data_IF_374466611792
#
_entry.id   IF_374466611792
#
_cell.length_a   1.000
_cell.length_b   1.000
_cell.length_c   1.000
_cell.angle_alpha   90.00
_cell.angle_beta   90.00
_cell.angle_gamma   90.00
#
_symmetry.space_group_name_H-M   'P 1'
#
loop_
_entity.id
_entity.type
_entity.pdbx_description
1 polymer ?
#
# COMPACT_ATOMS: atom_id res chain seq x y z
N UNK A 1 5.83 14.32 5.41
CA UNK A 1 6.79 13.70 3.85
C UNK A 1 5.68 13.50 3.47
N UNK A 2 5.34 12.13 3.75
CA UNK A 2 4.44 11.03 2.92
C UNK A 2 2.84 11.99 2.65
N UNK A 3 2.39 12.64 3.78
CA UNK A 3 1.15 13.31 2.87
C UNK A 3 1.78 14.54 2.44
N UNK A 4 2.81 14.91 1.59
CA UNK A 4 3.19 16.62 1.03
C UNK A 4 3.07 15.05 -0.49
N UNK A 5 4.16 13.92 -0.11
CA UNK A 5 4.34 13.06 -1.66
C UNK A 5 2.88 13.00 -2.11
N UNK A 6 2.11 12.57 -1.45
CA UNK A 6 0.69 12.22 -1.43
C UNK A 6 -0.41 12.87 -2.21
N UNK A 7 -0.26 14.30 -1.57
CA UNK A 7 -0.74 15.13 -1.77
C UNK A 7 -0.13 15.85 -3.85
N UNK A 8 1.57 15.95 -3.55
CA UNK A 8 1.85 16.29 -4.79
C UNK A 8 1.60 15.25 -5.79
N UNK A 9 1.12 13.74 -5.57
CA UNK A 9 1.10 12.87 -6.38
C UNK A 9 -0.61 12.82 -6.57
N UNK A 10 -1.81 12.81 -6.08
CA UNK A 10 -3.46 13.31 -6.15
C UNK A 10 -2.94 14.41 -7.05
N UNK A 11 -2.03 15.80 -7.04
CA UNK A 11 -1.82 16.90 -7.86
C UNK A 11 -1.54 16.77 -9.11
N UNK A 12 -0.87 15.68 -9.45
CA UNK A 12 0.19 15.39 -10.56
C UNK A 12 -0.98 14.47 -11.56
N UNK A 13 -2.09 13.62 -10.24
CA UNK A 13 -2.82 12.75 -10.98
C UNK A 13 -4.09 13.43 -11.55
N UNK A 14 -4.50 14.74 -10.92
CA UNK A 14 -5.87 15.23 -11.24
C UNK A 14 -5.68 15.74 -12.73
N UNK A 15 -4.85 16.49 -13.46
CA UNK A 15 -4.58 16.82 -15.47
C UNK A 15 -5.10 15.37 -15.75
N UNK A 16 -4.10 14.19 -15.30
CA UNK A 16 -4.60 13.23 -15.85
C UNK A 16 -5.75 12.99 -16.17
N UNK A 17 -7.11 13.16 -14.60
CA UNK A 17 -8.06 12.40 -14.37
C UNK A 17 -9.04 13.24 -15.68
N UNK A 18 -9.15 14.55 -15.69
CA UNK A 18 -9.40 15.47 -16.74
C UNK A 18 -9.44 15.00 -17.85
N UNK A 19 -7.91 14.87 -18.00
CA UNK A 19 -7.58 14.72 -19.58
C UNK A 19 -8.08 13.41 -19.72
N UNK A 20 -8.65 12.10 -18.98
CA UNK A 20 -8.99 11.05 -18.94
C UNK A 20 -10.33 10.42 -19.21
N UNK A 21 -11.11 11.59 -18.88
CA UNK A 21 -13.03 11.76 -18.42
C UNK A 21 -13.45 11.30 -20.07
N UNK A 22 -12.60 10.96 -21.08
CA UNK A 22 -13.25 10.70 -22.29
C UNK A 22 -13.12 8.45 -21.70
N UNK A 23 -14.42 8.38 -21.96
CA UNK A 23 -15.07 6.99 -21.63
C UNK A 23 -13.74 5.98 -22.10
N UNK A 24 -12.66 5.95 -22.78
CA UNK A 24 -12.20 5.15 -23.52
C UNK A 24 -11.17 5.10 -22.18
N UNK A 25 -10.81 6.45 -21.73
CA UNK A 25 -9.32 6.33 -20.74
C UNK A 25 -9.51 6.03 -19.24
N UNK A 26 -10.94 6.28 -18.86
CA UNK A 26 -11.24 5.84 -17.71
C UNK A 26 -10.85 4.70 -16.87
N UNK A 27 -10.92 3.35 -17.93
CA UNK A 27 -9.99 2.31 -17.39
C UNK A 27 -8.65 2.62 -16.47
N UNK A 28 -8.01 2.89 -18.05
CA UNK A 28 -5.84 3.43 -17.46
C UNK A 28 -5.69 4.16 -16.57
N UNK A 29 -6.81 5.18 -15.96
CA UNK A 29 -6.78 5.90 -14.76
C UNK A 29 -7.00 5.36 -13.76
N UNK A 30 -7.87 4.18 -13.71
CA UNK A 30 -8.55 3.29 -12.53
C UNK A 30 -7.05 2.67 -12.37
N UNK A 31 -6.55 1.83 -13.28
CA UNK A 31 -5.40 1.08 -12.99
C UNK A 31 -4.06 2.14 -12.57
N UNK A 32 -4.06 3.21 -12.89
CA UNK A 32 -3.06 4.31 -11.74
C UNK A 32 -3.52 4.54 -10.44
N UNK A 33 -4.58 4.67 -10.52
CA UNK A 33 -5.06 5.13 -8.84
C UNK A 33 -4.89 3.52 -8.12
N UNK A 34 -5.32 2.56 -8.53
CA UNK A 34 -4.98 1.38 -8.12
C UNK A 34 -3.59 1.24 -7.69
N UNK A 35 -2.51 1.58 -8.59
CA UNK A 35 -1.32 1.83 -8.06
C UNK A 35 -0.48 2.71 -7.19
N UNK A 36 -1.23 3.92 -7.53
CA UNK A 36 -1.21 4.88 -6.37
C UNK A 36 -1.29 4.45 -5.35
N UNK A 37 -2.38 4.09 -5.15
CA UNK A 37 -2.85 3.80 -3.20
C UNK A 37 -2.22 2.53 -3.24
N UNK A 38 -1.62 1.84 -3.56
CA UNK A 38 -0.86 0.26 -3.74
C UNK A 38 0.66 0.84 -3.00
N UNK A 39 1.28 1.76 -3.37
CA UNK A 39 2.27 2.60 -3.08
C UNK A 39 1.72 3.24 -2.05
N UNK A 40 0.78 4.13 -1.37
CA UNK A 40 0.66 4.27 -0.51
C UNK A 40 0.56 3.96 0.78
N UNK A 41 -0.20 2.66 0.44
CA UNK A 41 -0.50 1.63 1.74
C UNK A 41 0.53 0.83 1.87
N UNK A 42 1.87 0.31 1.44
CA UNK A 42 3.15 -0.16 1.38
C UNK A 42 3.88 0.96 1.95
N UNK A 43 4.40 2.28 1.37
CA UNK A 43 4.95 2.89 2.30
C UNK A 43 4.10 3.97 3.38
N UNK A 44 3.37 3.14 4.00
CA UNK A 44 2.46 3.70 5.20
C UNK A 44 3.07 2.39 6.25
N UNK A 45 2.81 1.03 5.46
CA UNK A 45 3.09 0.28 6.79
C UNK A 45 4.69 -0.29 6.98
N UNK A 46 5.74 0.23 5.86
CA UNK A 46 7.30 0.39 6.01
C UNK A 46 7.30 1.38 6.89
N UNK A 47 6.98 2.78 6.96
CA UNK A 47 7.11 4.06 7.84
C UNK A 47 7.13 3.50 9.83
N UNK A 48 5.57 2.82 9.55
CA UNK A 48 4.79 2.28 10.78
C UNK A 48 6.28 1.27 11.38
N UNK A 49 6.65 0.45 10.48
CA UNK A 49 7.17 -0.95 10.76
C UNK A 49 8.76 0.17 11.47
N UNK A 50 9.67 0.99 10.63
CA UNK A 50 10.20 1.39 11.18
C UNK A 50 10.15 2.78 12.53
N UNK A 51 9.22 3.35 12.81
CA UNK A 51 9.17 3.66 13.52
C UNK A 51 8.45 2.69 15.24
N UNK A 52 8.34 1.59 15.01
CA UNK A 52 8.37 0.54 15.74
C UNK A 52 9.42 -0.10 16.32
N UNK A 53 10.26 -0.76 15.21
CA UNK A 53 11.81 -0.59 15.17
C UNK A 53 12.26 0.20 16.07
N UNK A 54 12.55 1.83 15.99
CA UNK A 54 12.97 2.55 16.51
C UNK A 54 12.59 2.70 18.57
N UNK A 55 11.22 2.13 18.54
CA UNK A 55 10.32 2.25 19.85
C UNK A 55 10.94 0.82 20.34
N UNK A 56 11.48 -0.30 20.16
CA UNK A 56 11.96 -1.79 20.59
C UNK A 56 13.24 -1.15 20.61
N UNK A 57 14.35 -0.28 19.55
CA UNK A 57 15.37 -0.84 20.73
C UNK A 57 15.16 0.22 21.39
N UNK A 58 14.78 1.54 21.54
CA UNK A 58 14.98 2.25 22.45
C UNK A 58 14.16 1.58 23.89
N UNK A 59 13.55 0.97 23.53
CA UNK A 59 13.30 -0.42 24.97
C UNK A 59 14.51 -1.05 25.43
N UNK A 60 15.26 -1.70 24.38
CA UNK A 60 16.11 -2.21 24.17
C UNK A 60 17.35 -1.44 25.32
N UNK A 61 17.82 -0.85 25.04
CA UNK A 61 18.65 0.70 25.51
C UNK A 61 18.43 0.91 26.72
N UNK A 62 16.88 1.16 27.07
CA UNK A 62 16.37 1.61 28.60
C UNK A 62 16.52 -0.18 29.41
N UNK A 63 16.58 -1.18 28.87
CA UNK A 63 16.49 -2.37 29.74
C UNK A 63 17.93 -2.39 30.49
N UNK A 64 18.79 -2.23 29.28
CA UNK A 64 20.24 -2.54 29.52
C UNK A 64 20.72 -1.18 30.45
N UNK A 65 20.25 -0.57 30.59
CA UNK A 65 21.02 0.78 31.83
C UNK A 65 20.54 0.03 33.12
N UNK A 66 19.80 -0.80 33.22
CA UNK A 66 19.27 -1.41 34.38
C UNK A 66 20.05 -2.30 35.67
N UNK A 67 21.49 -2.54 34.76
CA UNK A 67 22.44 -3.71 35.38
C UNK A 67 22.05 -5.02 36.27
N UNK A 68 20.59 -5.56 35.82
CA UNK A 68 20.09 -7.02 36.69
C UNK A 68 20.41 -8.10 35.34
N UNK A 69 21.22 -8.67 35.28
CA UNK A 69 21.21 -10.26 34.12
C UNK A 69 20.09 -10.64 33.54
N UNK A 70 19.11 -11.16 34.63
CA UNK A 70 17.46 -11.51 34.46
C UNK A 70 16.49 -10.81 33.43
N UNK A 71 16.48 -9.09 34.04
CA UNK A 71 16.05 -8.13 33.50
C UNK A 71 16.82 -7.81 32.29
N UNK A 72 17.99 -8.39 31.91
CA UNK A 72 18.70 -8.02 30.42
C UNK A 72 18.26 -9.22 29.74
N UNK A 73 17.90 -10.56 30.31
CA UNK A 73 17.67 -11.55 29.36
C UNK A 73 16.30 -11.70 28.88
N UNK A 74 15.15 -11.52 29.94
CA UNK A 74 14.02 -11.05 29.60
C UNK A 74 13.84 -9.94 28.74
N UNK A 75 14.97 -9.10 28.40
CA UNK A 75 14.21 -7.87 27.58
C UNK A 75 14.97 -8.44 26.06
N UNK A 76 15.61 -8.61 25.97
CA UNK A 76 16.65 -9.87 24.59
C UNK A 76 15.70 -10.43 24.09
N UNK A 77 15.17 -11.20 24.80
CA UNK A 77 13.79 -11.96 24.65
C UNK A 77 12.70 -11.66 24.07
N UNK A 78 12.01 -10.95 24.80
CA UNK A 78 11.05 -9.50 24.38
C UNK A 78 11.48 -9.00 22.62
N UNK A 79 12.88 -8.47 22.96
CA UNK A 79 12.64 -7.88 22.00
C UNK A 79 12.85 -8.84 20.28
N UNK A 80 13.50 -9.89 20.78
CA UNK A 80 13.66 -10.69 19.30
C UNK A 80 12.56 -11.51 18.89
N UNK A 81 11.45 -11.52 20.10
CA UNK A 81 9.86 -12.05 19.93
C UNK A 81 9.13 -10.84 19.04
N UNK A 82 9.01 -9.38 19.73
CA UNK A 82 8.63 -8.45 19.15
C UNK A 82 9.03 -8.53 17.62
N UNK A 83 10.31 -8.62 17.32
CA UNK A 83 10.65 -8.27 16.32
C UNK A 83 10.49 -9.12 15.12
N UNK A 84 10.35 -10.49 15.16
CA UNK A 84 9.88 -11.40 14.88
C UNK A 84 7.93 -11.00 14.32
N UNK A 85 7.35 -10.84 15.39
CA UNK A 85 5.98 -10.39 15.31
C UNK A 85 5.68 -9.21 13.79
N UNK A 86 6.76 -8.28 14.67
CA UNK A 86 6.81 -7.12 13.24
C UNK A 86 7.34 -7.36 12.12
N UNK A 87 8.20 -8.54 12.00
CA UNK A 87 8.46 -8.88 10.66
C UNK A 87 7.30 -9.63 10.06
N UNK A 88 6.83 -10.39 10.46
CA UNK A 88 5.61 -11.17 10.24
C UNK A 88 4.38 -10.96 9.89
N UNK A 89 4.09 -9.76 10.73
CA UNK A 89 3.31 -9.15 10.22
C UNK A 89 3.06 -8.28 8.97
N UNK A 90 4.17 -7.21 9.07
CA UNK A 90 4.39 -6.77 8.04
C UNK A 90 4.36 -7.69 6.48
N UNK A 91 5.08 -8.19 6.55
CA UNK A 91 4.90 -9.24 5.16
C UNK A 91 3.68 -9.80 4.97
N UNK A 92 2.78 -10.17 6.08
CA UNK A 92 1.40 -10.63 5.71
C UNK A 92 0.73 -9.37 5.28
N UNK A 93 0.97 -7.90 5.91
CA UNK A 93 -0.07 -7.27 5.14
C UNK A 93 0.58 -6.62 4.50
N UNK A 94 1.70 -6.66 3.69
CA UNK A 94 2.01 -6.42 2.03
C UNK A 94 1.39 -7.73 1.08
N UNK A 95 1.45 -8.90 1.62
CA UNK A 95 0.51 -9.50 0.48
C UNK A 95 -0.77 -9.57 0.76
N UNK A 96 -1.62 -8.83 1.43
CA UNK A 96 -2.94 -8.39 1.61
C UNK A 96 -3.29 -7.05 0.94
N UNK A 97 -2.31 -6.28 1.03
CA UNK A 97 -2.44 -5.52 0.14
C UNK A 97 -2.13 -5.30 -1.52
N UNK A 98 -1.11 -6.80 -1.72
CA UNK A 98 -0.83 -6.96 -3.13
C UNK A 98 -2.08 -7.51 -4.15
N UNK A 99 -2.44 -8.48 -2.89
CA UNK A 99 -3.59 -9.34 -3.09
C UNK A 99 -5.24 -8.46 -3.74
N UNK A 100 -5.21 -7.14 -2.38
CA UNK A 100 -6.10 -6.52 -3.09
C UNK A 100 -6.15 -5.67 -4.24
N UNK A 101 -4.92 -5.25 -4.60
CA UNK A 101 -4.40 -4.99 -5.84
C UNK A 101 -4.78 -5.23 -6.94
N UNK A 102 -4.19 -6.37 -6.88
CA UNK A 102 -4.62 -7.36 -8.24
C UNK A 102 -6.10 -7.77 -8.03
N UNK A 103 -6.53 -7.96 -7.47
CA UNK A 103 -8.07 -8.30 -7.55
C UNK A 103 -8.91 -6.70 -8.10
N UNK A 104 -8.70 -5.50 -7.91
CA UNK A 104 -9.28 -4.33 -8.42
C UNK A 104 -8.89 -4.32 -9.74
N UNK A 105 -7.45 -4.71 -10.01
CA UNK A 105 -6.91 -4.51 -10.85
C UNK A 105 -7.64 -5.35 -12.52
N UNK A 106 -7.56 -6.79 -12.07
CA UNK A 106 -8.59 -7.80 -12.59
C UNK A 106 -9.74 -7.06 -12.80
N UNK A 107 -10.74 -6.64 -12.00
CA UNK A 107 -12.20 -6.46 -11.63
C UNK A 107 -11.50 -5.04 -13.16
N UNK A 108 -10.99 -4.29 -12.86
CA UNK A 108 -11.37 -2.88 -14.16
C UNK A 108 -10.79 -3.31 -15.11
N UNK A 109 -9.53 -4.55 -15.57
CA UNK A 109 -9.87 -5.27 -16.55
C UNK A 109 -10.65 -6.02 -17.25
N UNK A 110 -11.85 -6.67 -16.50
CA UNK A 110 -12.69 -7.49 -16.90
C UNK A 110 -13.68 -6.21 -17.26
N UNK A 111 -13.70 -5.33 -16.75
CA UNK A 111 -14.46 -4.15 -17.30
C UNK A 111 -14.20 -3.84 -18.68
N UNK A 112 -12.61 -3.39 -18.37
CA UNK A 112 -12.47 -3.20 -20.28
C UNK A 112 -12.84 -3.89 -21.41
N UNK A 113 -12.43 -5.05 -20.78
CA UNK A 113 -12.99 -6.33 -21.68
C UNK A 113 -14.55 -6.80 -22.46
N UNK A 114 -15.34 -6.45 -21.54
CA UNK A 114 -16.70 -6.59 -21.27
C UNK A 114 -17.01 -4.65 -22.00
N UNK A 115 -16.44 -4.11 -22.32
CA UNK A 115 -16.87 -2.69 -22.87
C UNK A 115 -15.83 -2.88 -24.58
N UNK A 116 -14.76 -3.24 -24.57
CA UNK A 116 -14.57 -3.97 -25.90
C UNK A 116 -15.39 -5.32 -27.04
N UNK A 117 -16.33 -5.70 -25.83
CA UNK A 117 -16.99 -6.73 -26.50
C UNK A 117 -18.33 -6.51 -26.67
N UNK A 118 -18.61 -5.24 -26.20
CA UNK A 118 -20.33 -4.45 -26.51
C UNK A 118 -20.22 -4.46 -27.90
N UNK A 119 -20.99 -5.05 -29.03
CA UNK A 119 -21.54 -4.68 -29.87
C UNK A 119 -21.73 -2.99 -30.53
N UNK A 120 -21.08 -2.91 -31.68
CA UNK A 120 -20.84 -1.69 -32.42
C UNK A 120 -22.71 -1.39 -32.52
N UNK A 121 -23.40 -1.36 -32.22
CA UNK A 121 -24.83 -0.81 -31.98
C UNK A 121 -25.04 -0.02 -33.20
N UNK A 122 -25.52 -0.61 -34.54
CA UNK A 122 -25.92 -0.41 -35.69
C UNK A 122 -26.27 1.51 -35.61
N UNK A 123 -25.50 2.26 -36.04
CA UNK A 123 -26.12 3.25 -36.80
C UNK A 123 -26.09 3.01 -38.23
N UNK A 124 -27.05 2.47 -38.76
CA UNK A 124 -27.67 1.73 -40.15
C UNK A 124 -29.41 2.07 -39.90
N UNK A 125 -29.64 3.76 -40.08
CA UNK A 125 -30.62 4.39 -40.20
C UNK A 125 -30.67 5.42 -41.09
N UNK A 126 -30.33 5.82 -42.06
CA UNK A 126 -31.49 6.12 -43.23
C UNK A 126 -31.72 7.72 -43.55
#
# INVERSE_FOLDING_TARGET
MFDKMFSDMQSMMKPYQESFNGKQFKPVANLMLIQAKTLEKMGSEQTRFYTECVEAVSKQFEAMGKNDPAALQEAQFNFAQDMQDRVSRLFKTSMDILAEARESANGEIESIKAQATAPVAKTKAA
#
